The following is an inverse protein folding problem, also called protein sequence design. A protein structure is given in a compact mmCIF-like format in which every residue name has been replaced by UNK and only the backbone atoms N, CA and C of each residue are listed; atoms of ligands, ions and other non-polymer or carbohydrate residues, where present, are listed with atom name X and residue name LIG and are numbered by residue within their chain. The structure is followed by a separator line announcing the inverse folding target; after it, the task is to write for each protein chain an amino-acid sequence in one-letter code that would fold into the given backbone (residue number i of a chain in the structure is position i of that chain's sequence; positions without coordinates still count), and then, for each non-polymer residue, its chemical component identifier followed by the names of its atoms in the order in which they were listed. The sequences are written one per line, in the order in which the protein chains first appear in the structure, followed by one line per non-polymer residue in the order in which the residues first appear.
data_IF_666506827018
#
_entry.id   IF_666506827018
#
_cell.length_a   1.000
_cell.length_b   1.000
_cell.length_c   1.000
_cell.angle_alpha   90.00
_cell.angle_beta   90.00
_cell.angle_gamma   90.00
#
_symmetry.space_group_name_H-M   'P 1'
#
loop_
_entity.id
_entity.type
_entity.pdbx_description
1 polymer ?
#
# COMPACT_ATOMS: atom_id res chain seq x y z
N UNK A 1 64.80 -13.16 -55.94
CA UNK A 1 64.03 -12.15 -55.51
C UNK A 1 63.74 -13.02 -54.21
N UNK A 2 64.23 -13.09 -53.04
CA UNK A 2 63.42 -14.27 -52.00
C UNK A 2 62.66 -13.47 -50.91
N UNK A 3 61.42 -13.46 -51.46
CA UNK A 3 60.56 -12.60 -50.59
C UNK A 3 60.32 -13.80 -49.25
N UNK A 4 61.09 -13.64 -47.99
CA UNK A 4 60.51 -14.38 -46.34
C UNK A 4 59.95 -13.33 -46.25
N UNK A 5 58.75 -13.75 -46.06
CA UNK A 5 57.64 -13.21 -45.51
C UNK A 5 57.58 -14.26 -43.83
N UNK A 6 57.93 -13.28 -42.89
CA UNK A 6 57.86 -13.91 -42.06
C UNK A 6 56.48 -14.21 -41.07
N UNK A 7 55.68 -15.50 -41.42
CA UNK A 7 54.86 -15.49 -40.17
C UNK A 7 54.48 -15.33 -39.51
N UNK A 8 55.11 -14.84 -38.20
CA UNK A 8 55.01 -14.51 -36.99
C UNK A 8 54.77 -13.15 -36.92
N UNK A 9 55.05 -12.39 -37.61
CA UNK A 9 54.38 -11.17 -37.95
C UNK A 9 53.23 -10.61 -37.70
N UNK A 10 51.89 -11.43 -38.37
CA UNK A 10 50.73 -11.59 -38.53
C UNK A 10 49.68 -12.26 -37.61
N UNK A 11 50.54 -12.65 -36.72
CA UNK A 11 49.83 -13.62 -35.75
C UNK A 11 49.23 -12.85 -34.26
N UNK A 12 50.57 -12.16 -34.06
CA UNK A 12 50.33 -10.88 -32.74
C UNK A 12 48.88 -10.42 -32.80
N UNK A 13 48.52 -9.70 -33.87
CA UNK A 13 47.30 -8.73 -34.04
C UNK A 13 45.89 -9.19 -34.08
N UNK A 14 46.47 -11.08 -34.63
CA UNK A 14 45.08 -11.74 -34.83
C UNK A 14 44.84 -12.12 -33.12
N UNK A 15 46.06 -12.52 -32.64
CA UNK A 15 45.93 -13.20 -31.38
C UNK A 15 45.40 -12.38 -30.24
N UNK A 16 46.20 -10.94 -30.58
CA UNK A 16 45.57 -9.59 -29.29
C UNK A 16 43.88 -9.12 -30.46
N UNK A 17 43.43 -9.11 -31.19
CA UNK A 17 42.42 -9.31 -31.39
C UNK A 17 41.10 -10.00 -31.15
N UNK A 18 41.28 -11.60 -31.52
CA UNK A 18 40.70 -12.54 -30.53
C UNK A 18 40.61 -12.49 -29.15
N UNK A 19 41.37 -11.95 -28.68
CA UNK A 19 41.61 -11.59 -26.85
C UNK A 19 40.94 -10.62 -26.32
N UNK A 20 40.82 -9.64 -27.29
CA UNK A 20 39.80 -8.39 -26.99
C UNK A 20 38.49 -8.57 -27.45
N UNK A 21 38.44 -9.42 -28.68
CA UNK A 21 36.87 -9.66 -28.57
C UNK A 21 36.63 -10.88 -27.72
N UNK A 22 37.51 -11.33 -26.89
CA UNK A 22 36.37 -12.53 -25.76
C UNK A 22 36.74 -11.49 -24.62
N UNK A 23 37.43 -10.73 -24.26
CA UNK A 23 37.28 -9.75 -23.12
C UNK A 23 35.74 -9.07 -23.69
N UNK A 24 35.68 -8.47 -24.01
CA UNK A 24 34.16 -7.92 -24.88
C UNK A 24 32.80 -8.65 -24.42
N UNK A 25 33.05 -10.27 -24.87
CA UNK A 25 31.91 -11.01 -24.63
C UNK A 25 31.94 -11.30 -23.22
N UNK A 26 33.50 -11.57 -22.65
CA UNK A 26 33.01 -11.87 -21.14
C UNK A 26 32.57 -10.56 -20.30
N UNK A 27 33.07 -9.46 -20.95
CA UNK A 27 32.50 -8.79 -19.79
C UNK A 27 30.53 -8.41 -20.42
N UNK A 28 30.51 -8.87 -21.30
CA UNK A 28 28.77 -8.58 -21.75
C UNK A 28 28.17 -9.82 -21.06
N UNK A 29 28.81 -10.70 -20.70
CA UNK A 29 28.04 -11.63 -20.38
C UNK A 29 27.98 -11.75 -18.68
N UNK A 30 29.18 -11.25 -18.07
CA UNK A 30 29.35 -10.62 -16.85
C UNK A 30 27.76 -9.75 -16.45
N UNK A 31 28.10 -9.23 -17.31
CA UNK A 31 26.65 -7.64 -16.57
C UNK A 31 25.35 -8.01 -17.04
N UNK A 32 24.72 -9.26 -17.95
CA UNK A 32 23.94 -9.67 -17.99
C UNK A 32 23.88 -10.30 -16.85
N UNK A 33 24.55 -11.33 -16.20
CA UNK A 33 24.72 -11.73 -15.21
C UNK A 33 24.12 -11.21 -13.77
N UNK A 34 24.76 -10.56 -13.88
CA UNK A 34 24.48 -9.06 -13.01
C UNK A 34 23.15 -8.92 -12.69
N UNK A 35 22.69 -8.26 -13.98
CA UNK A 35 21.47 -7.55 -14.16
C UNK A 35 20.16 -9.04 -13.60
N UNK A 36 20.54 -10.12 -14.04
CA UNK A 36 19.85 -10.94 -13.81
C UNK A 36 19.60 -11.43 -12.59
N UNK A 37 20.32 -11.47 -11.91
CA UNK A 37 20.61 -11.90 -10.52
C UNK A 37 19.92 -11.02 -9.59
N UNK A 38 20.12 -9.35 -10.00
CA UNK A 38 19.68 -8.03 -9.32
C UNK A 38 18.10 -8.29 -9.73
N UNK A 39 17.51 -8.83 -11.07
CA UNK A 39 16.28 -9.01 -11.09
C UNK A 39 15.78 -10.19 -9.88
N UNK A 40 16.17 -11.29 -9.91
CA UNK A 40 15.75 -12.16 -9.13
C UNK A 40 15.64 -11.81 -7.72
N UNK A 41 16.86 -10.70 -7.07
CA UNK A 41 17.05 -10.38 -5.73
C UNK A 41 15.41 -9.66 -5.65
N UNK A 42 15.70 -8.45 -6.60
CA UNK A 42 14.53 -8.04 -5.97
C UNK A 42 13.00 -7.68 -6.33
N UNK A 43 12.30 -8.97 -7.31
CA UNK A 43 11.33 -9.73 -7.20
C UNK A 43 11.27 -10.82 -6.15
N UNK A 44 12.01 -11.13 -5.43
CA UNK A 44 11.83 -11.70 -4.53
C UNK A 44 11.93 -10.90 -3.02
N UNK A 45 12.66 -9.79 -3.16
CA UNK A 45 12.28 -8.78 -1.90
C UNK A 45 10.89 -8.33 -2.08
N UNK A 46 10.43 -8.08 -3.67
CA UNK A 46 9.30 -7.19 -3.61
C UNK A 46 8.31 -8.13 -3.14
N UNK A 47 8.30 -9.64 -3.58
CA UNK A 47 7.27 -10.20 -2.85
C UNK A 47 7.44 -10.90 -1.42
N UNK A 48 8.30 -10.69 -0.28
CA UNK A 48 8.52 -10.52 1.01
C UNK A 48 7.56 -9.20 1.46
N UNK A 49 8.18 -7.80 0.50
CA UNK A 49 7.24 -6.79 0.89
C UNK A 49 6.00 -7.18 1.16
N UNK A 50 5.31 -7.15 -0.49
CA UNK A 50 4.04 -7.54 -0.43
C UNK A 50 2.84 -8.58 0.26
N UNK A 51 3.86 -9.57 0.87
CA UNK A 51 3.25 -10.51 1.64
C UNK A 51 2.89 -10.02 3.35
N UNK A 52 3.94 -9.34 3.79
CA UNK A 52 4.05 -8.62 5.19
C UNK A 52 2.97 -7.86 5.09
N UNK A 53 2.71 -6.55 4.01
CA UNK A 53 1.56 -5.38 3.54
C UNK A 53 0.34 -6.48 3.93
N UNK A 54 -0.04 -7.24 2.70
CA UNK A 54 -1.05 -8.46 2.46
C UNK A 54 -1.76 -8.63 4.17
N UNK A 55 -0.57 -9.42 4.54
CA UNK A 55 -0.99 -10.03 5.69
C UNK A 55 -1.94 -8.81 6.89
N UNK A 56 -0.71 -7.77 7.64
CA UNK A 56 -1.66 -6.64 7.85
C UNK A 56 -2.93 -5.88 7.46
N UNK A 57 -3.09 -5.49 5.75
CA UNK A 57 -4.10 -5.26 5.44
C UNK A 57 -5.56 -6.27 5.93
N UNK A 58 -5.06 -7.71 5.34
CA UNK A 58 -6.17 -8.62 5.66
C UNK A 58 -6.48 -8.80 7.14
N UNK A 59 -5.58 -8.71 8.04
CA UNK A 59 -5.89 -8.71 9.67
C UNK A 59 -6.46 -7.76 10.33
N UNK A 60 -6.62 -6.84 9.73
CA UNK A 60 -7.30 -5.26 9.27
C UNK A 60 -8.94 -6.04 9.08
N UNK A 61 -8.85 -6.08 7.97
CA UNK A 61 -10.19 -6.40 6.90
C UNK A 61 -10.71 -7.28 7.89
N UNK A 62 -10.25 -8.99 8.81
CA UNK A 62 -10.61 -10.03 8.96
C UNK A 62 -11.43 -9.12 10.61
N UNK A 63 -10.67 -8.52 11.14
CA UNK A 63 -11.12 -7.41 12.73
C UNK A 63 -11.97 -6.49 12.33
N UNK A 64 -12.30 -6.26 11.68
CA UNK A 64 -13.04 -4.85 11.31
C UNK A 64 -14.92 -5.32 10.60
N UNK A 65 -14.52 -6.90 9.82
CA UNK A 65 -15.59 -7.92 9.49
C UNK A 65 -16.24 -8.05 11.07
N UNK A 66 -15.51 -8.56 11.74
CA UNK A 66 -15.86 -9.34 13.33
C UNK A 66 -16.44 -8.61 13.72
N UNK A 67 -16.62 -6.53 13.77
CA UNK A 67 -16.66 -5.86 14.77
C UNK A 67 -18.22 -5.40 13.49
N UNK A 68 -17.98 -5.41 12.30
CA UNK A 68 -19.61 -5.31 11.36
C UNK A 68 -20.53 -6.30 11.59
N UNK A 69 -20.08 -7.22 11.68
CA UNK A 69 -21.14 -8.58 11.67
C UNK A 69 -21.89 -8.28 13.30
N UNK A 70 -21.62 -7.71 14.36
CA UNK A 70 -21.36 -7.67 15.40
C UNK A 70 -22.83 -6.79 15.42
N UNK A 71 -22.14 -5.11 14.85
CA UNK A 71 -23.29 -3.80 14.46
C UNK A 71 -24.76 -4.81 13.46
N UNK A 72 -24.43 -5.46 12.16
CA UNK A 72 -25.34 -6.14 11.64
C UNK A 72 -26.37 -7.01 12.89
N UNK A 73 -25.73 -7.51 13.79
CA UNK A 73 -26.93 -8.37 14.36
C UNK A 73 -27.29 -7.16 15.84
N UNK A 74 -27.06 -6.22 15.76
CA UNK A 74 -27.81 -4.85 16.95
C UNK A 74 -28.19 -3.77 16.38
N UNK A 75 -29.38 -3.82 15.34
CA UNK A 75 -29.36 -2.52 14.80
C UNK A 75 -31.05 -1.80 15.35
N UNK A 76 -31.17 -2.99 16.37
CA UNK A 76 -32.54 -2.29 17.36
C UNK A 76 -32.64 -0.91 17.78
N UNK A 77 -31.68 -0.64 18.22
CA UNK A 77 -31.59 0.84 18.99
C UNK A 77 -30.11 1.36 18.72
N UNK A 78 -30.04 2.75 19.12
CA UNK A 78 -28.68 3.36 19.07
C UNK A 78 -27.73 2.85 20.34
N UNK A 79 -28.00 2.68 21.12
CA UNK A 79 -27.45 2.15 22.66
C UNK A 79 -26.32 0.45 21.77
N UNK A 80 -27.52 -0.05 21.44
CA UNK A 80 -27.28 -1.71 21.00
C UNK A 80 -25.59 -1.46 19.88
N UNK A 81 -26.06 -0.79 19.09
CA UNK A 81 -25.02 -0.52 17.91
C UNK A 81 -23.60 0.09 18.60
N UNK A 82 -24.27 1.19 19.48
CA UNK A 82 -22.70 1.49 20.46
C UNK A 82 -21.96 0.20 21.31
N UNK A 83 -22.94 -0.63 21.35
CA UNK A 83 -22.26 -1.58 22.90
C UNK A 83 -21.71 -2.62 21.38
N UNK A 84 -22.17 -2.68 20.83
CA UNK A 84 -21.63 -3.68 19.46
C UNK A 84 -20.23 -3.04 18.66
N UNK A 85 -19.89 -2.15 18.64
CA UNK A 85 -19.05 -1.44 18.14
C UNK A 85 -18.07 -1.25 19.63
N UNK A 86 -18.00 -1.17 21.02
CA UNK A 86 -17.62 -1.34 21.71
C UNK A 86 -16.70 -2.67 21.89
N UNK A 87 -17.56 -3.59 21.85
CA UNK A 87 -17.36 -5.27 22.00
C UNK A 87 -15.79 -5.92 22.13
N UNK A 88 -15.81 -5.34 20.35
CA UNK A 88 -14.61 -6.00 19.95
C UNK A 88 -13.31 -5.01 19.73
N UNK A 89 -13.01 -4.10 19.84
CA UNK A 89 -12.01 -2.98 19.51
C UNK A 89 -10.83 -2.98 19.68
N UNK A 90 -10.47 -3.32 20.83
CA UNK A 90 -9.36 -4.11 21.46
C UNK A 90 -8.47 -5.34 20.64
N UNK A 91 -9.13 -5.58 19.65
CA UNK A 91 -8.15 -6.97 19.04
C UNK A 91 -7.70 -6.65 17.78
N UNK A 92 -7.35 -5.07 17.54
CA UNK A 92 -6.49 -4.91 16.70
C UNK A 92 -5.89 -3.60 16.41
N UNK A 93 -4.70 -3.36 17.42
CA UNK A 93 -3.85 -2.29 17.42
C UNK A 93 -3.51 -1.33 15.83
N UNK A 94 -3.35 -2.22 14.73
CA UNK A 94 -3.68 -1.41 13.58
C UNK A 94 -4.95 -0.44 13.34
N UNK A 95 -5.61 -0.95 13.85
CA UNK A 95 -7.24 0.35 13.35
C UNK A 95 -6.90 1.10 14.60
N UNK A 96 -7.36 2.68 14.46
CA UNK A 96 -7.66 3.67 14.90
C UNK A 96 -8.78 3.78 15.71
N UNK A 97 -9.57 3.37 14.95
CA UNK A 97 -11.51 3.26 15.31
C UNK A 97 -12.45 2.57 14.43
N UNK A 98 -13.92 2.50 15.09
CA UNK A 98 -14.42 1.85 14.09
C UNK A 98 -15.78 2.42 14.43
N UNK A 99 -16.26 2.71 12.85
CA UNK A 99 -17.63 3.41 13.18
C UNK A 99 -18.66 2.78 12.39
N UNK A 100 -19.91 3.18 12.83
CA UNK A 100 -21.05 3.24 12.05
C UNK A 100 -21.79 3.98 11.49
N UNK A 101 -21.72 4.63 10.46
CA UNK A 101 -22.42 6.40 9.53
C UNK A 101 -24.07 5.57 9.39
N UNK A 102 -24.83 5.40 9.57
CA UNK A 102 -26.21 5.54 9.53
C UNK A 102 -27.19 6.70 8.69
N UNK A 103 -28.08 5.68 7.62
CA UNK A 103 -28.51 6.33 6.69
C UNK A 103 -29.42 7.70 7.41
N UNK A 104 -29.79 8.86 7.28
CA UNK A 104 -30.46 9.82 7.95
C UNK A 104 -31.51 9.32 7.88
N UNK A 105 -31.83 9.69 9.55
CA UNK A 105 -33.10 9.61 10.64
C UNK A 105 -32.99 7.74 10.29
N UNK A 106 -32.57 7.14 10.28
CA UNK A 106 -32.78 5.97 10.45
C UNK A 106 -33.10 5.30 11.67
N UNK A 107 -32.27 6.23 13.06
CA UNK A 107 -33.15 6.09 14.11
C UNK A 107 -33.28 7.46 14.27
N UNK A 108 -34.91 7.66 14.70
CA UNK A 108 -35.42 9.21 14.70
C UNK A 108 -35.38 9.71 15.82
N UNK A 109 -35.00 9.38 16.76
CA UNK A 109 -34.97 10.06 17.73
C UNK A 109 -33.24 10.52 18.02
N UNK A 110 -32.15 10.36 17.42
CA UNK A 110 -31.08 10.55 16.58
C UNK A 110 -30.58 11.63 16.03
N UNK A 111 -31.80 11.68 15.25
CA UNK A 111 -31.87 12.90 14.03
C UNK A 111 -31.14 12.29 12.84
N UNK A 112 -30.66 13.45 12.27
CA UNK A 112 -29.86 13.25 10.54
C UNK A 112 -28.81 12.63 10.67
N UNK A 113 -27.94 12.95 11.58
CA UNK A 113 -26.41 12.63 11.62
C UNK A 113 -26.36 11.77 12.99
N UNK A 114 -26.58 10.70 12.99
CA UNK A 114 -26.17 9.04 14.02
C UNK A 114 -24.84 8.23 13.13
N UNK A 115 -23.80 8.81 13.95
CA UNK A 115 -22.29 8.50 13.35
C UNK A 115 -21.36 7.98 14.69
N UNK A 116 -21.90 6.84 15.96
CA UNK A 116 -21.03 6.30 16.70
C UNK A 116 -19.51 5.99 15.84
N UNK A 117 -18.56 6.56 17.15
CA UNK A 117 -16.85 5.93 16.49
C UNK A 117 -16.56 5.99 17.62
N UNK A 118 -15.83 4.83 17.93
CA UNK A 118 -15.44 4.10 18.97
C UNK A 118 -13.93 3.96 18.52
N UNK A 119 -12.77 5.25 19.19
CA UNK A 119 -11.72 4.92 18.76
C UNK A 119 -10.51 5.31 19.87
N UNK A 120 -9.18 5.24 19.85
CA UNK A 120 -8.26 4.87 20.57
C UNK A 120 -8.28 6.27 21.60
N UNK A 121 -8.26 6.30 22.74
CA UNK A 121 -8.07 7.65 23.26
C UNK A 121 -6.50 7.64 23.60
N UNK A 122 -6.58 9.24 24.79
CA UNK A 122 -4.49 9.11 24.81
C UNK A 122 -4.25 8.14 25.98
N UNK A 123 -4.89 6.89 26.16
CA UNK A 123 -5.24 6.40 27.26
C UNK A 123 -4.90 4.46 26.72
N UNK A 124 -4.64 3.85 26.64
CA UNK A 124 -5.22 2.69 26.08
C UNK A 124 -7.03 2.09 26.55
N UNK A 125 -7.45 3.17 26.68
CA UNK A 125 -8.69 3.12 26.84
C UNK A 125 -9.73 3.44 25.61
N UNK A 126 -10.67 2.83 24.81
CA UNK A 126 -11.48 3.10 23.94
C UNK A 126 -12.20 3.80 24.46
N UNK A 127 -12.88 5.61 23.28
CA UNK A 127 -13.62 6.02 23.79
C UNK A 127 -14.57 6.41 22.57
N UNK A 128 -16.07 7.08 23.45
CA UNK A 128 -17.20 6.98 22.19
C UNK A 128 -17.33 8.31 21.64
N UNK A 129 -17.13 8.64 20.21
CA UNK A 129 -17.46 9.99 20.18
C UNK A 129 -18.66 9.90 18.79
N UNK A 130 -19.53 10.87 19.24
CA UNK A 130 -20.88 11.36 17.98
C UNK A 130 -20.19 12.05 17.00
N UNK A 131 -19.53 11.45 15.99
CA UNK A 131 -18.63 12.18 14.85
C UNK A 131 -20.03 12.99 14.08
N UNK A 132 -21.12 12.43 13.67
CA UNK A 132 -21.77 13.16 12.66
C UNK A 132 -22.95 14.42 13.39
N UNK A 133 -22.82 15.76 12.59
CA UNK A 133 -23.24 16.57 13.53
C UNK A 133 -23.35 17.58 11.22
N UNK A 134 -23.72 18.53 11.72
CA UNK A 134 -24.08 19.96 10.28
C UNK A 134 -22.81 20.39 9.86
N UNK A 135 -21.96 20.21 11.06
CA UNK A 135 -20.84 20.86 10.64
C UNK A 135 -19.41 20.00 10.30
N UNK A 136 -20.23 18.01 10.20
CA UNK A 136 -19.45 17.38 9.97
C UNK A 136 -20.71 16.38 9.16
N UNK A 137 -20.83 17.17 8.00
CA UNK A 137 -21.99 15.84 7.08
C UNK A 137 -20.97 14.85 6.22
N UNK A 138 -20.91 13.54 6.79
CA UNK A 138 -20.49 12.36 6.34
C UNK A 138 -20.81 11.48 4.74
N UNK A 139 -22.21 12.43 4.90
CA UNK A 139 -23.54 11.62 4.13
C UNK A 139 -22.74 12.15 2.48
N UNK A 140 -21.93 13.41 3.08
CA UNK A 140 -21.30 14.07 1.74
C UNK A 140 -19.77 13.17 1.31
N UNK A 141 -18.91 12.48 2.69
CA UNK A 141 -18.04 11.94 2.42
C UNK A 141 -17.50 10.87 0.94
N UNK A 142 -16.73 10.99 0.40
CA UNK A 142 -16.63 9.85 -0.51
C UNK A 142 -16.76 8.14 -0.39
N UNK A 143 -16.01 8.22 1.01
CA UNK A 143 -16.41 6.39 1.38
C UNK A 143 -17.37 6.23 1.47
N UNK A 144 -18.37 7.48 2.23
CA UNK A 144 -20.03 6.97 2.28
C UNK A 144 -20.69 6.69 0.98
N UNK A 145 -20.62 7.92 0.31
CA UNK A 145 -21.24 7.93 -1.01
C UNK A 145 -21.23 6.68 -1.67
N UNK A 146 -19.45 5.94 -1.51
CA UNK A 146 -19.27 4.74 -2.33
C UNK A 146 -19.35 3.53 -1.42
N UNK A 147 -19.79 4.29 -0.51
CA UNK A 147 -21.06 2.73 0.16
C UNK A 147 -21.92 2.59 0.38
N UNK A 148 -22.73 3.91 -0.62
CA UNK A 148 -24.31 3.59 -1.09
C UNK A 148 -24.42 3.09 -2.11
N UNK A 149 -23.50 2.73 -2.15
CA UNK A 149 -23.37 2.11 -4.17
C UNK A 149 -22.70 0.81 -3.86
N UNK A 150 -21.79 0.37 -3.19
CA UNK A 150 -21.47 -0.80 -3.50
C UNK A 150 -22.22 -1.72 -2.00
N UNK A 151 -22.24 -3.13 -3.06
CA UNK A 151 -22.80 -4.27 -1.95
C UNK A 151 -21.75 -4.96 -1.32
N UNK A 152 -20.82 -4.85 -1.34
CA UNK A 152 -19.58 -5.46 -0.54
C UNK A 152 -18.63 -4.34 0.24
N UNK A 153 -17.70 -5.06 1.23
CA UNK A 153 -16.84 -4.20 1.33
C UNK A 153 -15.56 -4.10 0.78
N UNK A 154 -15.05 -2.73 0.75
CA UNK A 154 -14.40 -1.99 0.04
C UNK A 154 -13.25 -0.99 0.83
N UNK A 155 -12.05 -0.38 0.70
CA UNK A 155 -10.89 -0.01 0.51
C UNK A 155 -11.35 1.78 -0.12
N UNK A 156 -11.48 2.73 0.97
CA UNK A 156 -11.69 3.85 0.34
C UNK A 156 -10.35 4.51 -0.14
N UNK A 157 -10.61 5.82 -0.96
CA UNK A 157 -9.45 6.43 -1.05
C UNK A 157 -8.65 7.36 -0.03
N UNK A 158 -7.82 7.55 -0.16
CA UNK A 158 -7.27 8.48 1.40
C UNK A 158 -7.93 9.89 1.33
N UNK A 159 -8.58 10.21 2.32
CA UNK A 159 -8.88 11.35 2.62
C UNK A 159 -8.42 12.31 3.73
N UNK A 160 -8.92 13.34 3.68
CA UNK A 160 -8.44 14.16 5.11
C UNK A 160 -9.09 14.92 5.97
N UNK A 161 -9.22 14.48 6.94
CA UNK A 161 -10.64 14.55 7.82
C UNK A 161 -10.09 15.50 8.95
N UNK A 162 -10.30 16.86 9.11
CA UNK A 162 -10.31 17.80 10.02
C UNK A 162 -10.55 17.44 11.17
N UNK A 163 -10.42 17.84 12.58
CA UNK A 163 -10.96 17.62 13.73
C UNK A 163 -11.42 19.23 14.73
N UNK A 164 -12.39 18.67 15.12
CA UNK A 164 -13.29 19.50 16.28
C UNK A 164 -14.00 18.74 17.17
N UNK A 165 -13.38 17.58 17.31
CA UNK A 165 -13.68 16.50 18.34
C UNK A 165 -13.17 15.71 19.36
N UNK A 166 -11.67 15.83 19.15
CA UNK A 166 -10.56 15.15 19.91
C UNK A 166 -10.58 13.60 18.58
N UNK A 167 -10.83 13.49 17.50
CA UNK A 167 -10.21 12.80 17.17
C UNK A 167 -9.15 13.55 15.76
N UNK A 168 -7.80 12.89 16.08
CA UNK A 168 -6.64 13.61 15.13
C UNK A 168 -6.92 14.30 13.74
N UNK A 169 -6.82 15.05 13.80
CA UNK A 169 -6.75 15.55 11.93
C UNK A 169 -5.44 14.86 11.33
N UNK A 170 -5.74 14.41 10.25
CA UNK A 170 -4.72 13.97 9.13
C UNK A 170 -5.59 12.92 7.86
N UNK A 171 -4.55 12.49 7.46
CA UNK A 171 -4.94 11.62 6.00
C UNK A 171 -5.23 10.40 6.67
N UNK A 172 -6.34 9.84 6.05
CA UNK A 172 -7.49 8.63 6.76
C UNK A 172 -7.57 7.38 5.11
N UNK A 173 -7.57 6.11 5.58
CA UNK A 173 -8.03 5.54 5.02
C UNK A 173 -8.73 4.30 5.55
N UNK A 174 -10.07 4.08 5.04
CA UNK A 174 -11.00 3.72 5.50
C UNK A 174 -11.53 1.88 5.36
N UNK A 175 -10.90 1.02 5.88
CA UNK A 175 -11.91 -0.35 5.08
C UNK A 175 -13.73 -0.17 5.70
N UNK A 176 -14.44 0.55 4.46
CA UNK A 176 -15.72 0.18 4.71
C UNK A 176 -16.64 -0.69 4.80
N UNK A 177 -17.42 -1.00 4.75
CA UNK A 177 -18.44 -2.24 4.96
C UNK A 177 -20.47 -1.79 4.70
N UNK A 178 -20.73 -1.67 3.79
CA UNK A 178 -22.01 -1.53 3.84
C UNK A 178 -23.07 -2.63 4.75
N UNK A 179 -23.70 -2.24 5.48
CA UNK A 179 -25.14 -3.05 6.40
C UNK A 179 -26.26 -2.82 6.08
N UNK A 180 -27.02 -3.91 6.00
CA UNK A 180 -28.27 -4.14 5.61
C UNK A 180 -29.25 -4.74 6.58
N UNK A 181 -30.22 -3.68 6.96
CA UNK A 181 -31.38 -4.22 8.11
C UNK A 181 -31.90 -5.30 7.40
N UNK A 182 -33.02 -6.10 8.23
CA UNK A 182 -33.50 -7.64 7.88
C UNK A 182 -34.42 -7.14 6.27
N UNK A 183 -34.98 -6.24 6.43
CA UNK A 183 -35.50 -6.05 4.89
C UNK A 183 -34.98 -5.97 3.61
N UNK A 184 -33.72 -5.90 3.80
CA UNK A 184 -32.25 -5.44 2.71
C UNK A 184 -32.30 -4.20 2.76
N UNK A 185 -32.70 -3.36 2.83
CA UNK A 185 -32.61 -2.10 2.67
C UNK A 185 -31.30 -1.17 3.45
N UNK A 186 -30.57 -0.74 3.16
CA UNK A 186 -29.40 0.03 3.28
C UNK A 186 -29.65 0.68 4.96
N UNK A 187 -28.75 0.17 6.37
CA UNK A 187 -28.91 1.00 7.49
C UNK A 187 -27.73 1.82 7.44
N UNK A 188 -26.38 1.29 7.24
CA UNK A 188 -25.33 2.19 7.67
C UNK A 188 -24.21 1.90 6.72
N UNK A 189 -23.42 2.41 6.76
CA UNK A 189 -21.62 2.27 6.23
C UNK A 189 -21.13 1.91 7.66
N UNK A 190 -20.62 1.17 7.94
CA UNK A 190 -19.62 0.70 9.23
C UNK A 190 -18.46 0.98 8.17
N UNK A 191 -16.90 1.58 9.39
CA UNK A 191 -15.64 1.89 8.78
C UNK A 191 -14.87 1.63 9.83
N UNK A 192 -13.68 0.63 9.49
CA UNK A 192 -12.08 0.83 10.65
C UNK A 192 -10.99 1.57 9.65
N UNK A 193 -10.82 2.37 10.26
CA UNK A 193 -9.89 3.57 9.93
C UNK A 193 -8.72 3.22 10.53
N UNK A 194 -7.61 3.57 9.14
CA UNK A 194 -6.44 3.92 9.70
C UNK A 194 -5.53 5.20 9.02
N UNK A 195 -4.86 5.64 9.62
CA UNK A 195 -4.29 6.90 9.15
C UNK A 195 -2.94 6.60 8.48
N UNK A 196 -2.11 7.24 7.22
CA UNK A 196 -1.29 7.42 5.99
C UNK A 196 -0.27 7.57 7.03
N UNK A 197 -0.13 7.96 8.12
CA UNK A 197 1.22 7.70 8.86
C UNK A 197 1.47 6.11 9.97
N UNK A 198 0.28 6.13 10.15
CA UNK A 198 0.81 4.57 10.68
C UNK A 198 1.00 3.80 9.31
N UNK A 199 0.27 3.68 8.58
CA UNK A 199 0.79 3.12 6.65
C UNK A 199 2.14 3.60 6.28
N UNK A 200 3.05 4.62 6.65
CA UNK A 200 4.43 5.26 6.56
C UNK A 200 5.17 4.26 7.72
N UNK A 201 4.99 4.06 9.04
CA UNK A 201 5.76 3.74 9.89
C UNK A 201 5.47 2.34 9.37
N UNK A 202 4.65 1.62 9.12
CA UNK A 202 4.71 0.13 9.01
C UNK A 202 5.57 0.00 7.49
N UNK A 203 5.36 0.81 6.61
CA UNK A 203 6.93 0.27 5.54
C UNK A 203 7.83 1.01 5.95
N UNK A 204 7.95 2.00 6.59
CA UNK A 204 9.46 2.68 7.49
C UNK A 204 10.20 0.81 7.83
N UNK A 205 9.12 0.04 9.11
CA UNK A 205 9.62 -1.06 9.84
C UNK A 205 9.89 -2.39 8.74
N UNK A 206 8.93 -2.33 7.50
CA UNK A 206 9.00 -3.39 6.14
C UNK A 206 10.59 -3.24 5.61
N UNK A 207 10.34 -2.04 4.93
CA UNK A 207 11.85 -1.45 4.50
C UNK A 207 13.52 -1.68 5.32
N UNK A 208 13.48 -1.42 7.00
CA UNK A 208 14.31 -2.16 7.65
C UNK A 208 14.63 -3.23 7.72
N UNK A 209 13.54 -4.21 7.69
CA UNK A 209 13.57 -5.50 7.71
C UNK A 209 14.15 -6.32 6.65
N UNK A 210 14.12 -5.69 5.49
CA UNK A 210 14.30 -6.01 4.40
C UNK A 210 15.74 -6.03 3.94
N UNK A 211 16.24 -4.75 4.16
CA UNK A 211 17.23 -4.09 4.22
C UNK A 211 18.54 -4.90 5.04
N UNK A 212 17.86 -5.17 6.29
CA UNK A 212 19.02 -5.95 6.97
C UNK A 212 18.94 -7.55 7.46
N UNK A 213 18.30 -8.50 6.06
CA UNK A 213 17.96 -9.62 5.79
C UNK A 213 19.07 -10.12 5.48
N UNK A 214 19.82 -11.02 5.83
CA UNK A 214 21.36 -11.65 5.30
C UNK A 214 20.79 -12.55 4.21
N UNK A 215 19.61 -13.29 3.97
CA UNK A 215 19.03 -13.89 2.89
C UNK A 215 18.83 -13.82 1.74
N UNK A 216 18.32 -12.02 2.09
CA UNK A 216 17.96 -10.94 0.94
C UNK A 216 19.15 -10.59 0.09
N UNK A 217 20.11 -10.10 0.95
CA UNK A 217 21.21 -9.09 0.88
C UNK A 217 22.55 -9.99 0.37
N UNK A 218 22.34 -11.74 0.90
CA UNK A 218 23.76 -12.00 1.24
C UNK A 218 24.61 -12.96 -0.23
N UNK A 219 24.29 -11.92 -1.60
CA UNK A 219 24.29 -12.87 -2.73
C UNK A 219 25.55 -12.41 -3.39
N UNK A 220 26.68 -11.55 -2.58
CA UNK A 220 28.16 -11.75 -3.08
C UNK A 220 28.05 -10.26 -3.95
N UNK A 221 27.19 -9.58 -4.50
CA UNK A 221 27.76 -8.47 -4.90
C UNK A 221 27.58 -7.30 -4.65
N UNK A 222 29.19 -6.74 -4.59
CA UNK A 222 28.83 -5.22 -4.04
C UNK A 222 28.08 -4.54 -4.69
N UNK A 223 27.09 -3.53 -3.13
CA UNK A 223 26.73 -2.17 -3.63
C UNK A 223 25.45 -2.75 -2.58
N UNK A 224 25.13 -1.98 -1.70
CA UNK A 224 24.10 -1.07 -0.93
C UNK A 224 24.06 -0.52 -2.15
N UNK A 225 22.91 -0.92 -3.11
CA UNK A 225 21.91 -0.08 -3.88
C UNK A 225 21.37 0.69 -2.80
N UNK A 226 20.86 1.87 -3.71
CA UNK A 226 19.58 3.26 -3.01
C UNK A 226 18.75 2.80 -3.54
N UNK A 227 18.25 1.67 -3.02
CA UNK A 227 16.49 1.26 -2.66
C UNK A 227 15.52 2.55 -2.01
N UNK A 228 14.54 2.65 -2.03
CA UNK A 228 13.32 2.57 -0.92
C UNK A 228 12.29 1.64 -1.50
N UNK A 229 11.07 1.81 -0.73
CA UNK A 229 9.96 1.24 -1.19
C UNK A 229 8.62 2.35 -1.22
N UNK A 230 7.81 2.29 -1.39
CA UNK A 230 6.49 3.29 -1.97
C UNK A 230 4.84 2.25 -2.10
N UNK A 231 4.32 2.51 -1.57
CA UNK A 231 3.25 2.73 -1.78
C UNK A 231 2.23 3.62 -2.60
N UNK A 232 1.90 2.74 -3.99
CA UNK A 232 1.63 4.02 -5.12
C UNK A 232 -0.33 3.61 -5.05
N UNK A 233 -0.83 4.91 -5.45
CA UNK A 233 -2.17 4.97 -5.92
C UNK A 233 -2.34 4.34 -7.78
N UNK A 234 -3.44 4.23 -7.80
CA UNK A 234 -3.33 3.66 -9.37
C UNK A 234 -2.97 4.79 -10.37
N UNK A 235 -3.23 6.06 -10.15
CA UNK A 235 -2.40 7.31 -10.73
C UNK A 235 -1.02 7.30 -10.59
N UNK A 236 -0.41 6.44 -10.24
CA UNK A 236 0.80 6.78 -10.00
C UNK A 236 1.71 7.66 -8.63
N UNK A 237 0.87 8.36 -8.02
CA UNK A 237 0.99 8.87 -6.85
C UNK A 237 1.45 8.08 -5.58
N UNK A 238 2.40 8.44 -5.15
CA UNK A 238 2.40 7.83 -3.38
C UNK A 238 1.80 7.91 -2.62
N UNK A 239 1.20 7.21 -2.28
CA UNK A 239 0.53 7.10 -0.87
C UNK A 239 1.03 7.31 0.23
N UNK A 240 2.29 6.52 0.37
CA UNK A 240 2.97 6.40 1.62
C UNK A 240 4.56 5.81 1.25
N UNK A 241 5.52 6.86 1.18
CA UNK A 241 6.69 6.35 1.45
C UNK A 241 7.26 6.72 3.02
N UNK A 242 8.58 6.50 3.12
CA UNK A 242 9.25 5.93 4.38
C UNK A 242 9.55 6.97 5.12
N UNK A 243 9.92 8.23 3.88
CA UNK A 243 10.79 9.74 5.03
C UNK A 243 9.41 10.85 4.86
N UNK A 244 7.92 10.28 3.96
CA UNK A 244 6.78 11.18 3.72
C UNK A 244 6.91 11.88 2.98
N UNK A 245 7.97 11.54 2.03
CA UNK A 245 7.99 12.61 0.92
C UNK A 245 6.93 11.93 -0.33
N UNK A 246 6.76 12.85 -1.21
CA UNK A 246 5.48 12.73 -2.34
C UNK A 246 6.05 12.03 -3.14
N UNK A 247 6.21 11.17 -4.15
CA UNK A 247 7.06 10.80 -5.05
C UNK A 247 5.53 10.54 -6.11
N UNK A 248 5.66 10.99 -7.67
CA UNK A 248 4.44 10.52 -8.73
C UNK A 248 5.58 10.26 -9.78
N UNK A 249 4.89 8.96 -10.17
CA UNK A 249 5.49 7.85 -11.77
C UNK A 249 4.27 8.41 -12.46
N UNK A 250 4.44 9.16 -13.26
CA UNK A 250 3.78 9.89 -14.49
C UNK A 250 3.58 8.88 -15.67
N UNK A 251 4.84 8.33 -15.95
CA UNK A 251 4.74 7.47 -17.49
C UNK A 251 2.52 7.00 -17.69
N UNK A 252 2.81 6.92 -18.72
CA UNK A 252 1.01 6.59 -19.09
C UNK A 252 1.31 5.08 -19.05
N UNK A 253 2.38 4.37 -19.69
CA UNK A 253 2.16 2.95 -19.25
C UNK A 253 2.53 2.15 -18.01
N UNK A 254 3.16 2.93 -17.17
CA UNK A 254 3.53 2.44 -15.84
C UNK A 254 2.17 3.00 -15.02
N UNK A 255 1.68 4.31 -15.23
CA UNK A 255 0.52 4.07 -14.88
C UNK A 255 -1.09 3.67 -15.01
N UNK A 256 -0.69 3.02 -16.58
CA UNK A 256 -2.21 2.21 -17.15
C UNK A 256 -1.94 0.32 -16.27
N UNK A 257 -0.55 0.34 -15.90
CA UNK A 257 -0.28 -1.04 -15.43
C UNK A 257 -0.97 -1.15 -14.57
N UNK A 258 -0.54 0.00 -13.34
CA UNK A 258 -1.17 0.07 -12.02
C UNK A 258 -2.80 0.09 -12.29
N UNK A 259 -3.29 0.62 -12.77
CA UNK A 259 -4.76 0.35 -13.11
C UNK A 259 -4.92 -0.76 -13.60
N UNK A 260 -4.25 -1.66 -13.94
CA UNK A 260 -4.76 -3.16 -14.79
C UNK A 260 -4.18 -3.82 -13.37
N UNK A 261 -3.95 -3.43 -12.14
CA UNK A 261 -3.55 -4.58 -11.32
C UNK A 261 -2.28 -5.05 -12.00
N UNK A 262 -1.74 -5.06 -12.65
CA UNK A 262 -0.38 -5.76 -12.85
C UNK A 262 0.60 -6.04 -12.24
N UNK A 263 1.46 -6.20 -12.48
CA UNK A 263 3.08 -6.86 -11.71
C UNK A 263 3.65 -6.40 -12.41
N UNK A 264 5.08 -5.87 -12.20
CA UNK A 264 6.14 -6.10 -13.32
C UNK A 264 7.25 -5.61 -12.94
N UNK A 265 8.31 -5.02 -14.03
CA UNK A 265 9.50 -4.28 -13.76
C UNK A 265 9.07 -3.10 -14.79
N UNK A 266 9.42 -1.57 -14.80
CA UNK A 266 9.79 -0.40 -15.29
C UNK A 266 10.95 0.10 -15.39
N UNK A 267 11.17 0.56 -16.20
CA UNK A 267 12.18 1.56 -16.00
C UNK A 267 11.60 3.03 -16.27
N UNK A 268 11.72 3.59 -15.09
CA UNK A 268 11.38 5.52 -15.16
C UNK A 268 12.39 6.02 -14.76
N UNK A 269 11.84 7.36 -14.56
CA UNK A 269 12.44 8.63 -14.06
C UNK A 269 11.73 8.57 -12.77
N UNK A 270 12.33 8.40 -11.33
CA UNK A 270 11.80 9.01 -10.43
C UNK A 270 12.21 10.26 -9.83
N UNK A 271 11.26 11.26 -9.91
CA UNK A 271 11.77 12.84 -8.57
C UNK A 271 13.38 13.39 -9.43
N UNK A 272 13.61 12.77 -10.86
CA UNK A 272 14.56 13.05 -11.94
C UNK A 272 15.47 12.48 -12.00
N UNK A 273 15.70 10.74 -10.80
CA UNK A 273 16.43 9.94 -10.93
C UNK A 273 16.09 8.84 -11.78
N UNK A 274 16.93 8.23 -13.33
CA UNK A 274 16.30 6.95 -13.82
C UNK A 274 16.54 6.21 -12.89
N UNK A 275 16.00 5.00 -12.66
CA UNK A 275 15.41 4.22 -11.39
C UNK A 275 14.91 3.11 -11.92
N UNK A 276 15.01 2.05 -11.80
CA UNK A 276 14.30 0.54 -12.08
C UNK A 276 13.53 0.50 -11.01
N UNK A 277 12.02 0.01 -11.10
CA UNK A 277 10.84 0.20 -10.08
C UNK A 277 10.18 -1.11 -10.60
N UNK A 278 10.20 -2.10 -9.33
CA UNK A 278 9.62 -3.53 -9.22
C UNK A 278 8.40 -3.21 -8.65
N UNK A 279 6.58 -3.82 -8.86
CA UNK A 279 6.05 -3.33 -8.78
C UNK A 279 4.93 -4.74 -8.60
N UNK A 280 4.07 -4.76 -7.91
CA UNK A 280 2.99 -5.77 -7.51
C UNK A 280 1.79 -4.63 -6.89
N UNK A 281 0.42 -5.37 -7.33
CA UNK A 281 -0.74 -5.02 -6.79
C UNK A 281 -0.86 -5.30 -5.27
N UNK A 282 -1.13 -4.91 -4.25
CA UNK A 282 -1.79 -5.27 -2.84
C UNK A 282 -3.08 -5.52 -3.38
N UNK A 283 -3.67 -7.10 -2.88
CA UNK A 283 -5.20 -7.63 -3.35
C UNK A 283 -5.92 -7.14 -2.72
N UNK A 284 -7.26 -7.02 -2.81
CA UNK A 284 -8.43 -6.39 -2.22
C UNK A 284 -8.50 -4.82 -2.18
N UNK A 285 -6.92 -3.96 -2.71
CA UNK A 285 -6.82 -2.80 -2.65
C UNK A 285 -7.16 -1.94 -3.92
N UNK A 286 -6.79 -0.73 -3.93
CA UNK A 286 -6.30 0.00 -5.46
C UNK A 286 -4.97 0.21 -5.16
N UNK A 287 -4.32 -0.11 -4.39
CA UNK A 287 -3.02 0.30 -4.06
C UNK A 287 -2.07 -0.87 -4.87
N UNK A 288 -1.13 -0.19 -5.18
CA UNK A 288 0.47 -0.99 -5.77
C UNK A 288 1.75 -1.11 -4.50
N UNK A 289 2.42 -2.15 -4.08
CA UNK A 289 3.61 -1.31 -4.08
C UNK A 289 4.74 -1.96 -4.67
N UNK A 290 5.52 -0.84 -4.52
CA UNK A 290 7.00 -0.36 -5.16
C UNK A 290 8.27 -0.51 -4.78
N UNK A 291 9.07 -1.40 -5.33
CA UNK A 291 10.50 -1.35 -4.87
C UNK A 291 11.28 -0.57 -6.34
N UNK A 292 11.26 0.86 -4.98
CA UNK A 292 12.35 1.56 -6.45
C UNK A 292 13.77 1.54 -6.34
N UNK A 293 14.80 1.34 -7.28
CA UNK A 293 16.14 1.44 -7.27
C UNK A 293 16.62 2.17 -8.13
N UNK A 294 17.30 3.63 -7.49
CA UNK A 294 18.18 4.22 -8.56
C UNK A 294 19.52 3.91 -8.84
N UNK A 295 19.38 3.85 -10.35
CA UNK A 295 20.78 3.24 -11.34
C UNK A 295 21.69 4.17 -10.82
#
# INVERSE_FOLDING_TARGET
MNTNSNPKKWLWPVVTGALVVAAVLLAVVLNYAVRAERNVRYVGMMNVVAEKLSKTIRGVEMNAENVFDEVAKHLESPQAVIEALGSKTSLNPDVIGYFAAFVPNYFPQEGRWFQPYVHQGDSTEFVLTLVGSARHDYTTSTWYVQGMKEKESFWSESYYYEDNLNVASGYYMTFATPIFDAQGRLACVCGADMTQEWMIDKLRKIEDEVRNDELLNNHGLPGNDDFFIVILNDDGTSFAHPDGDIVTMSDEAFVASLKNHDRGVAELEVNGVPSRVYYTPLRRTHWSVAIVVKK
#
